data_IF_099271545609
#
_entry.id   IF_099271545609
#
_cell.length_a   1.000
_cell.length_b   1.000
_cell.length_c   1.000
_cell.angle_alpha   90.00
_cell.angle_beta   90.00
_cell.angle_gamma   90.00
#
_symmetry.space_group_name_H-M   'P 1'
#
loop_
_entity.id
_entity.type
_entity.pdbx_description
1 polymer ?
#
# COMPACT_ATOMS: atom_id res chain seq x y z
N UNK A 1 -12.69 -15.76 -22.20
CA UNK A 1 -12.37 -14.67 -22.94
C UNK A 1 -11.93 -13.45 -21.61
N UNK A 2 -11.61 -12.93 -21.08
CA UNK A 2 -11.46 -12.16 -20.33
C UNK A 2 -11.71 -10.78 -21.03
N UNK A 3 -12.53 -9.83 -21.16
CA UNK A 3 -13.02 -8.57 -21.62
C UNK A 3 -12.31 -7.84 -20.83
N UNK A 4 -11.19 -6.90 -20.78
CA UNK A 4 -10.71 -5.91 -20.12
C UNK A 4 -11.59 -4.68 -20.50
N UNK A 5 -12.72 -4.56 -20.64
CA UNK A 5 -13.24 -3.15 -21.03
C UNK A 5 -12.67 -2.31 -20.75
N UNK A 6 -12.05 -1.32 -21.74
CA UNK A 6 -11.54 -0.11 -21.60
C UNK A 6 -12.49 0.41 -20.72
N UNK A 7 -12.21 1.58 -20.00
CA UNK A 7 -12.89 2.63 -19.59
C UNK A 7 -13.71 3.35 -20.70
N UNK A 8 -15.12 3.52 -20.71
CA UNK A 8 -15.75 4.79 -21.31
C UNK A 8 -15.33 5.83 -20.49
N UNK A 9 -14.71 6.83 -20.97
CA UNK A 9 -14.20 8.41 -20.86
C UNK A 9 -15.69 8.73 -20.15
N UNK A 10 -15.24 9.04 -18.51
CA UNK A 10 -16.31 9.86 -17.53
C UNK A 10 -17.02 9.58 -16.74
N UNK A 11 -17.08 8.44 -16.84
CA UNK A 11 -18.15 7.81 -15.40
C UNK A 11 -17.45 7.51 -14.37
N UNK A 12 -17.59 7.91 -13.12
CA UNK A 12 -17.12 7.83 -12.14
C UNK A 12 -17.69 6.35 -11.32
N UNK A 13 -16.46 5.47 -10.84
CA UNK A 13 -16.83 4.57 -10.26
C UNK A 13 -16.79 4.75 -9.14
N UNK A 14 -18.19 4.54 -8.47
CA UNK A 14 -18.67 4.83 -7.06
C UNK A 14 -18.66 2.84 -6.07
N UNK A 15 -18.30 3.18 -4.61
CA UNK A 15 -18.02 1.78 -3.90
C UNK A 15 -19.18 2.59 -2.78
N UNK A 16 -19.62 1.64 -1.99
CA UNK A 16 -20.64 1.87 -0.44
C UNK A 16 -20.28 0.51 0.15
N UNK A 17 -19.03 1.05 0.70
CA UNK A 17 -18.78 -0.14 2.08
C UNK A 17 -19.42 0.01 3.70
N UNK A 18 -20.42 -1.01 3.56
CA UNK A 18 -21.20 -1.17 5.17
C UNK A 18 -19.93 -1.51 6.03
N UNK A 19 -19.86 -1.21 7.30
CA UNK A 19 -18.87 -1.57 8.08
C UNK A 19 -19.48 -1.88 9.24
N UNK A 20 -20.88 -2.10 9.52
CA UNK A 20 -21.82 -2.34 10.58
C UNK A 20 -21.48 -3.69 10.99
N UNK A 21 -21.60 -4.78 10.02
CA UNK A 21 -21.40 -5.83 10.30
C UNK A 21 -19.46 -6.44 10.55
N UNK A 22 -18.80 -5.38 10.13
CA UNK A 22 -17.61 -5.79 9.85
C UNK A 22 -16.85 -5.26 10.97
N UNK A 23 -16.14 -5.88 11.69
CA UNK A 23 -15.80 -5.41 13.08
C UNK A 23 -14.01 -4.94 12.38
N UNK A 24 -13.41 -6.13 11.89
CA UNK A 24 -11.85 -6.23 12.06
C UNK A 24 -11.66 -6.20 10.00
N UNK A 25 -12.48 -5.67 9.30
CA UNK A 25 -12.15 -5.91 8.09
C UNK A 25 -12.19 -4.45 6.79
N UNK A 26 -11.91 -3.63 8.04
CA UNK A 26 -12.30 -1.90 7.38
C UNK A 26 -11.08 -1.47 6.84
N UNK A 27 -9.61 -1.88 7.12
CA UNK A 27 -8.83 -2.19 6.34
C UNK A 27 -8.52 -2.28 4.64
N UNK A 28 -9.04 -4.09 5.07
CA UNK A 28 -8.76 -5.03 3.68
C UNK A 28 -9.72 -4.22 2.65
N UNK A 29 -11.19 -4.18 3.35
CA UNK A 29 -12.64 -3.88 2.08
C UNK A 29 -12.21 -2.03 1.76
N UNK A 30 -11.58 -1.39 2.29
CA UNK A 30 -10.93 -0.02 1.92
C UNK A 30 -10.22 0.08 1.02
N UNK A 31 -8.82 -1.12 1.01
CA UNK A 31 -7.78 -0.99 0.14
C UNK A 31 -8.33 -1.92 -1.04
N UNK A 32 -9.32 -3.07 -0.82
CA UNK A 32 -9.66 -3.26 -2.11
C UNK A 32 -10.36 -2.98 -3.37
N UNK A 33 -10.91 -2.06 -2.45
CA UNK A 33 -11.98 -1.17 -3.41
C UNK A 33 -10.98 0.10 -4.16
N UNK A 34 -9.92 0.62 -3.49
CA UNK A 34 -9.07 1.22 -3.92
C UNK A 34 -8.06 0.94 -5.55
N UNK A 35 -7.71 -1.04 -5.27
CA UNK A 35 -6.96 -1.52 -5.73
C UNK A 35 -7.95 -1.85 -6.96
N UNK A 36 -9.16 -2.16 -6.56
CA UNK A 36 -9.98 -2.46 -8.27
C UNK A 36 -10.63 -1.46 -8.87
N UNK A 37 -10.31 0.07 -8.19
CA UNK A 37 -10.19 1.41 -9.09
C UNK A 37 -11.09 1.94 -9.01
N UNK A 38 -12.10 1.85 -7.99
CA UNK A 38 -13.21 3.04 -7.21
C UNK A 38 -12.43 4.05 -7.12
N UNK A 39 -13.13 5.22 -7.86
CA UNK A 39 -13.14 6.55 -7.56
C UNK A 39 -13.59 7.35 -6.71
N UNK A 40 -14.51 6.73 -6.18
CA UNK A 40 -15.39 7.41 -4.68
C UNK A 40 -15.78 6.14 -4.07
N UNK A 41 -15.20 6.35 -2.78
CA UNK A 41 -15.71 5.21 -1.85
C UNK A 41 -16.73 5.47 -0.45
N UNK A 42 -17.65 5.60 -0.44
CA UNK A 42 -18.58 6.08 1.04
C UNK A 42 -18.54 4.49 1.56
N UNK A 43 -17.96 5.17 2.89
CA UNK A 43 -17.69 3.70 3.95
C UNK A 43 -18.75 4.79 4.86
N UNK A 44 -19.74 3.68 5.52
CA UNK A 44 -21.02 3.55 6.32
C UNK A 44 -20.21 3.06 8.06
N UNK A 45 -20.91 3.24 8.79
CA UNK A 45 -20.74 2.95 10.25
C UNK A 45 -22.43 2.95 11.05
N UNK A 46 -23.01 1.84 11.44
CA UNK A 46 -24.19 2.04 12.18
C UNK A 46 -23.36 2.26 13.82
N UNK A 47 -22.67 2.10 13.90
CA UNK A 47 -22.06 2.35 15.13
C UNK A 47 -20.91 3.22 15.52
N UNK A 48 -20.99 4.81 15.39
CA UNK A 48 -19.91 5.28 15.40
C UNK A 48 -19.32 5.53 16.54
N UNK A 49 -18.40 4.38 16.96
CA UNK A 49 -17.38 4.73 17.41
C UNK A 49 -15.89 5.38 17.15
N UNK A 50 -15.78 6.14 17.94
CA UNK A 50 -14.71 7.76 17.01
C UNK A 50 -13.88 6.80 16.77
N UNK A 51 -13.26 5.77 17.49
CA UNK A 51 -12.16 4.81 17.24
C UNK A 51 -11.84 3.98 15.82
N UNK A 52 -12.88 3.41 15.26
CA UNK A 52 -13.49 3.48 13.63
C UNK A 52 -13.11 4.15 12.73
N UNK A 53 -13.65 5.34 13.10
CA UNK A 53 -14.09 6.33 12.24
C UNK A 53 -12.18 7.21 12.06
N UNK A 54 -11.22 7.06 13.52
CA UNK A 54 -10.05 7.38 13.53
C UNK A 54 -8.87 6.39 12.74
N UNK A 55 -9.43 5.14 13.01
CA UNK A 55 -8.52 4.34 11.99
C UNK A 55 -8.97 4.08 10.36
N UNK A 56 -9.67 4.41 9.92
CA UNK A 56 -10.08 4.91 8.72
C UNK A 56 -9.53 6.15 8.16
N UNK A 57 -9.37 7.33 9.21
CA UNK A 57 -8.63 8.50 8.43
C UNK A 57 -6.84 8.34 8.15
N UNK A 58 -6.63 7.53 9.26
CA UNK A 58 -5.18 7.26 9.52
C UNK A 58 -5.02 6.28 8.44
N UNK A 59 -5.75 5.25 7.87
CA UNK A 59 -5.26 4.53 6.82
C UNK A 59 -5.00 5.32 5.52
N UNK A 60 -6.13 6.18 5.48
CA UNK A 60 -6.19 6.75 3.72
C UNK A 60 -4.83 7.59 3.57
N UNK A 61 -3.81 8.12 4.14
CA UNK A 61 -2.81 8.79 3.79
C UNK A 61 -1.33 7.94 3.74
N UNK A 62 -1.75 6.63 4.40
CA UNK A 62 -0.63 5.94 4.66
C UNK A 62 -0.79 4.71 3.27
N UNK A 63 -1.61 4.78 2.73
CA UNK A 63 -2.32 3.12 2.27
C UNK A 63 -2.74 3.76 0.87
N UNK A 64 -3.26 4.88 0.77
CA UNK A 64 -4.31 5.22 -0.19
C UNK A 64 -3.77 6.62 -1.37
N UNK A 65 -2.88 6.55 -1.93
CA UNK A 65 -2.23 7.70 -2.78
C UNK A 65 -3.01 8.33 -3.71
N UNK A 66 -3.07 9.52 -3.81
CA UNK A 66 -4.06 10.38 -4.38
C UNK A 66 -5.64 9.98 -4.09
N UNK A 67 -5.84 9.76 -2.78
CA UNK A 67 -7.51 9.82 -2.14
C UNK A 67 -7.36 10.89 -1.14
N UNK A 68 -8.59 11.78 -0.97
CA UNK A 68 -8.54 12.16 0.18
C UNK A 68 -10.30 12.25 0.46
N UNK A 69 -10.31 12.46 2.36
CA UNK A 69 -11.50 12.77 2.60
C UNK A 69 -12.22 13.73 1.95
N UNK A 70 -13.42 13.59 1.50
CA UNK A 70 -14.30 14.78 0.83
C UNK A 70 -15.53 15.01 1.39
N UNK A 71 -15.98 13.68 2.26
CA UNK A 71 -17.42 14.12 3.21
C UNK A 71 -16.96 13.65 4.42
N UNK A 72 -17.35 14.16 5.78
CA UNK A 72 -17.36 12.73 6.43
C UNK A 72 -19.00 13.24 7.54
N UNK A 73 -19.61 12.43 8.14
CA UNK A 73 -20.80 12.47 9.00
C UNK A 73 -20.48 11.94 10.27
N UNK A 74 -21.45 11.86 11.30
CA UNK A 74 -21.26 11.13 12.37
C UNK A 74 -21.28 9.09 11.91
N UNK A 75 -21.97 8.93 10.59
CA UNK A 75 -22.30 7.79 10.50
C UNK A 75 -21.49 6.56 8.97
N UNK A 76 -20.76 8.08 8.48
CA UNK A 76 -20.38 7.65 6.99
C UNK A 76 -18.88 8.75 6.83
N UNK A 77 -17.75 8.18 6.34
CA UNK A 77 -16.99 9.29 5.01
C UNK A 77 -17.41 8.09 3.94
N UNK A 78 -16.85 9.48 3.57
CA UNK A 78 -16.61 9.28 2.04
C UNK A 78 -15.18 10.00 1.40
N UNK A 79 -14.82 9.09 0.61
CA UNK A 79 -13.71 8.97 0.06
C UNK A 79 -13.00 9.57 -1.48
N UNK A 80 -12.30 9.94 -1.83
CA UNK A 80 -12.25 10.64 -3.97
C UNK A 80 -10.81 10.53 -3.84
N UNK A 81 -10.54 9.99 -5.03
CA UNK A 81 -9.27 9.90 -5.62
C UNK A 81 -9.29 11.47 -6.22
N UNK A 82 -8.76 12.60 -5.57
CA UNK A 82 -7.77 13.90 -6.17
C UNK A 82 -7.16 14.08 -7.09
N UNK A 83 -5.97 12.71 -7.34
CA UNK A 83 -5.21 12.58 -7.96
C UNK A 83 -5.51 11.14 -9.41
N UNK A 84 -5.75 11.46 -10.41
CA UNK A 84 -6.17 10.20 -10.82
C UNK A 84 -4.73 9.97 -11.27
N UNK A 85 -4.33 8.33 -11.21
CA UNK A 85 -3.44 7.56 -11.74
C UNK A 85 -3.30 7.80 -13.14
N UNK A 86 -1.75 8.03 -13.87
CA UNK A 86 -1.74 7.85 -15.53
C UNK A 86 -1.00 6.78 -15.26
N UNK A 87 -0.88 6.24 -16.59
CA UNK A 87 0.21 5.28 -17.26
C UNK A 87 1.69 5.59 -17.21
N UNK A 88 1.56 6.93 -17.59
CA UNK A 88 3.14 7.68 -17.86
C UNK A 88 3.64 7.78 -16.66
N UNK A 89 3.02 7.64 -15.15
CA UNK A 89 3.88 7.58 -14.15
C UNK A 89 4.14 6.20 -13.54
N UNK A 90 3.73 4.99 -14.11
CA UNK A 90 3.81 3.53 -13.78
C UNK A 90 5.17 3.62 -13.66
N UNK A 91 6.33 3.28 -14.56
CA UNK A 91 7.22 3.03 -14.78
C UNK A 91 8.70 3.90 -13.49
N UNK A 92 8.03 5.09 -13.71
CA UNK A 92 8.55 5.82 -12.48
C UNK A 92 8.39 5.67 -11.40
N UNK A 93 7.13 5.57 -10.77
CA UNK A 93 6.98 4.60 -9.71
C UNK A 93 7.24 3.45 -9.21
N UNK A 94 7.26 2.51 -10.27
CA UNK A 94 8.34 1.34 -10.37
C UNK A 94 9.37 1.25 -9.90
N UNK A 95 10.37 1.96 -10.36
CA UNK A 95 11.66 2.35 -10.38
C UNK A 95 11.92 3.08 -8.82
N UNK A 96 10.79 3.90 -8.44
CA UNK A 96 11.23 4.22 -6.98
C UNK A 96 10.87 3.30 -5.97
N UNK A 97 10.17 2.19 -6.50
CA UNK A 97 9.62 0.79 -5.24
C UNK A 97 11.21 0.45 -5.70
N UNK A 98 11.97 -0.07 -6.48
CA UNK A 98 13.44 -0.53 -6.26
C UNK A 98 14.09 0.31 -5.73
N UNK A 99 13.86 1.78 -5.94
CA UNK A 99 15.30 2.36 -5.59
C UNK A 99 15.18 2.20 -3.64
N UNK A 100 13.73 2.27 -3.13
CA UNK A 100 13.51 2.28 -1.55
C UNK A 100 13.69 0.85 -1.12
N UNK A 101 13.48 0.24 -2.12
CA UNK A 101 14.04 -1.75 -1.47
C UNK A 101 15.50 -1.25 -1.14
N UNK A 102 16.30 -0.87 -2.42
CA UNK A 102 17.92 -1.21 -2.37
C UNK A 102 18.10 -0.37 -0.89
N UNK A 103 17.31 0.80 -0.61
CA UNK A 103 17.86 1.77 0.02
C UNK A 103 17.38 0.85 1.44
N UNK A 104 16.28 0.37 1.70
CA UNK A 104 15.72 -0.57 2.61
C UNK A 104 16.74 -1.45 2.85
N UNK A 105 17.15 -2.31 1.79
CA UNK A 105 18.31 -3.51 2.31
C UNK A 105 19.61 -2.84 2.93
N UNK A 106 20.15 -1.84 2.23
CA UNK A 106 21.25 -1.44 2.56
C UNK A 106 21.64 -0.58 3.91
N UNK A 107 20.17 0.36 4.27
CA UNK A 107 19.99 0.40 5.65
C UNK A 107 19.91 -0.96 7.25
N UNK A 108 19.18 -1.80 6.25
CA UNK A 108 19.39 -3.03 7.26
C UNK A 108 20.45 -3.65 7.63
N UNK A 109 21.54 -3.64 6.15
CA UNK A 109 22.78 -4.50 6.81
C UNK A 109 23.44 -3.26 7.49
N UNK A 110 23.45 -2.24 7.24
CA UNK A 110 24.42 -0.88 7.76
C UNK A 110 23.77 -1.17 8.98
N UNK A 111 22.50 -1.02 10.03
CA UNK A 111 22.22 -1.48 11.36
C UNK A 111 22.83 -2.90 11.85
N UNK A 112 22.58 -4.04 11.21
CA UNK A 112 23.67 -5.71 11.81
C UNK A 112 24.75 -4.96 11.92
N UNK A 113 25.07 -4.15 10.96
CA UNK A 113 26.65 -4.18 10.93
C UNK A 113 27.36 -3.16 12.52
N UNK A 114 26.56 -2.20 12.69
CA UNK A 114 26.79 -0.89 13.67
C UNK A 114 26.03 -0.96 14.52
N UNK A 115 24.51 -0.58 14.58
CA UNK A 115 24.01 -0.41 15.47
C UNK A 115 22.57 -1.12 15.77
N UNK A 116 21.88 -2.15 16.21
CA UNK A 116 20.56 -2.55 16.40
C UNK A 116 19.73 -1.15 16.67
N UNK A 117 19.90 -0.39 17.36
CA UNK A 117 18.84 0.60 17.83
C UNK A 117 18.15 1.13 16.19
N UNK A 118 18.53 1.29 15.32
CA UNK A 118 18.44 1.42 13.49
C UNK A 118 17.29 1.02 13.36
N UNK A 119 17.07 -0.39 13.95
CA UNK A 119 16.03 -1.42 13.16
C UNK A 119 14.58 -0.95 13.51
N UNK A 120 14.30 0.20 14.60
CA UNK A 120 12.87 0.86 14.47
C UNK A 120 12.42 1.76 13.02
N UNK A 121 13.83 2.29 12.28
CA UNK A 121 13.33 2.58 11.57
C UNK A 121 13.33 2.26 10.48
N UNK A 122 13.74 1.06 10.57
CA UNK A 122 13.49 0.21 9.35
C UNK A 122 12.34 -0.75 9.37
N UNK A 123 11.60 -0.66 10.00
CA UNK A 123 10.46 -1.19 10.40
C UNK A 123 9.54 0.05 9.83
N UNK A 124 9.70 1.35 9.71
CA UNK A 124 9.38 1.89 9.42
C UNK A 124 9.11 2.95 7.99
N UNK A 125 10.07 1.97 7.49
CA UNK A 125 10.59 2.11 5.80
C UNK A 125 9.61 1.11 4.69
N UNK A 126 9.13 0.54 5.67
CA UNK A 126 8.46 -0.68 4.86
C UNK A 126 6.93 0.38 4.57
N UNK A 127 6.18 1.06 5.26
CA UNK A 127 5.09 1.81 5.18
C UNK A 127 4.53 2.62 3.68
N UNK A 128 6.00 3.44 3.56
CA UNK A 128 5.70 4.21 2.02
C UNK A 128 6.23 3.09 1.18
N UNK A 129 6.74 1.87 1.33
CA UNK A 129 6.85 1.28 -0.20
C UNK A 129 5.35 0.39 -0.14
N UNK A 130 4.76 -0.04 0.38
CA UNK A 130 3.47 -0.70 0.35
C UNK A 130 2.44 0.62 -0.07
N UNK A 131 2.70 1.46 0.28
CA UNK A 131 2.05 2.36 -0.67
C UNK A 131 2.09 2.71 -1.64
N UNK A 132 3.30 2.79 -2.21
CA UNK A 132 3.75 2.92 -3.50
C UNK A 132 3.63 1.32 -4.56
N UNK A 133 3.45 0.69 -3.87
CA UNK A 133 2.84 -0.94 -4.37
C UNK A 133 1.51 -0.89 -4.79
N UNK A 134 0.60 -0.54 -3.91
CA UNK A 134 -0.77 -0.11 -3.71
C UNK A 134 -0.99 0.56 -5.22
N UNK A 135 -0.53 1.91 -4.70
CA UNK A 135 -0.47 2.45 -6.09
C UNK A 135 -0.26 2.55 -7.61
N UNK A 136 1.22 1.22 -7.55
CA UNK A 136 1.64 0.87 -8.81
C UNK A 136 0.40 -0.12 -9.77
N UNK A 137 -0.20 -0.77 -8.37
CA UNK A 137 -0.80 -2.03 -8.57
C UNK A 137 -2.67 -1.51 -9.13
N UNK A 138 -2.75 -0.08 -8.31
CA UNK A 138 -3.68 1.05 -8.85
C UNK A 138 -3.80 0.88 -10.58
N UNK A 139 -2.38 1.58 -10.74
CA UNK A 139 -2.22 2.04 -11.95
C UNK A 139 -2.77 0.61 -12.78
N UNK A 140 -2.30 -0.51 -12.95
CA UNK A 140 -2.56 -1.51 -13.69
C UNK A 140 -4.03 -1.73 -13.68
N UNK A 141 -4.85 -1.95 -12.95
CA UNK A 141 -5.92 -2.22 -12.98
C UNK A 141 -7.20 -1.01 -13.44
N UNK A 142 -6.70 0.61 -12.71
CA UNK A 142 -7.59 1.20 -13.44
C UNK A 142 -7.37 1.94 -14.57
N UNK A 143 -5.88 1.89 -15.10
CA UNK A 143 -5.32 2.65 -16.79
C UNK A 143 -4.70 1.74 -17.40
N UNK A 144 -4.27 0.70 -16.69
CA UNK A 144 -3.67 -0.36 -17.74
C UNK A 144 -2.50 -0.08 -18.24
N UNK A 145 -1.68 -1.07 -19.02
CA UNK A 145 0.32 -0.30 -19.20
C UNK A 145 -0.15 -0.51 -20.65
N UNK A 146 1.20 0.23 -21.51
CA UNK A 146 1.32 0.26 -22.59
C UNK A 146 1.15 -1.10 -23.30
N UNK A 147 1.63 -1.94 -23.18
CA UNK A 147 1.99 -3.18 -23.53
C UNK A 147 1.13 -4.29 -22.65
N UNK A 148 -0.10 -4.49 -22.92
CA UNK A 148 -1.73 -5.26 -21.89
C UNK A 148 -0.69 -6.37 -21.76
N UNK A 149 0.01 -7.49 -22.58
CA UNK A 149 0.53 -8.67 -22.21
C UNK A 149 1.81 -8.81 -21.01
N UNK A 150 2.22 -6.96 -20.92
CA UNK A 150 3.21 -7.55 -19.59
C UNK A 150 2.46 -7.39 -18.20
N UNK A 151 1.31 -6.71 -18.74
CA UNK A 151 0.36 -6.46 -16.87
C UNK A 151 0.29 -7.64 -16.38
N UNK A 152 0.29 -9.25 -16.29
CA UNK A 152 0.20 -10.31 -15.75
C UNK A 152 2.11 -10.00 -14.84
N UNK A 153 2.93 -9.87 -15.30
CA UNK A 153 4.17 -9.76 -15.27
C UNK A 153 4.64 -9.12 -13.99
N UNK A 154 4.20 -7.61 -14.58
CA UNK A 154 4.32 -6.43 -13.88
C UNK A 154 3.56 -6.54 -12.22
N UNK A 155 1.99 -7.12 -12.43
CA UNK A 155 1.29 -7.27 -11.55
C UNK A 155 2.13 -8.26 -10.68
N UNK A 156 2.41 -9.60 -10.79
CA UNK A 156 3.50 -10.57 -9.92
C UNK A 156 4.83 -9.85 -9.52
N UNK A 157 5.39 -8.62 -10.22
CA UNK A 157 6.98 -7.97 -9.88
C UNK A 157 6.40 -7.26 -8.74
N UNK A 158 5.25 -6.35 -9.00
CA UNK A 158 4.75 -5.53 -7.52
C UNK A 158 5.00 -6.12 -6.22
N UNK A 159 4.24 -6.97 -6.15
CA UNK A 159 3.63 -8.27 -5.49
C UNK A 159 5.00 -9.09 -4.81
N UNK A 160 5.94 -9.03 -5.66
CA UNK A 160 7.13 -9.72 -5.24
C UNK A 160 8.03 -8.89 -4.55
N UNK A 161 8.19 -7.79 -5.38
CA UNK A 161 8.66 -6.44 -4.62
C UNK A 161 8.18 -5.94 -3.17
N UNK A 162 6.43 -5.92 -2.53
CA UNK A 162 6.20 -5.98 -1.14
C UNK A 162 6.31 -7.17 -0.69
N UNK A 163 6.79 -8.35 -1.07
CA UNK A 163 7.15 -8.88 -0.18
C UNK A 163 8.50 -8.99 0.24
N UNK A 164 9.41 -8.84 -0.45
CA UNK A 164 10.47 -8.30 -0.07
C UNK A 164 11.16 -7.56 0.84
N UNK A 165 10.37 -6.45 0.67
CA UNK A 165 9.84 -5.37 1.72
C UNK A 165 9.52 -5.86 3.11
N UNK A 166 8.41 -6.84 3.05
CA UNK A 166 7.96 -7.54 4.05
C UNK A 166 9.06 -8.01 4.89
N UNK A 167 9.78 -9.24 3.97
CA UNK A 167 10.93 -9.88 4.82
C UNK A 167 11.98 -9.31 5.43
N UNK A 168 12.13 -7.94 5.01
CA UNK A 168 13.10 -7.00 5.56
C UNK A 168 12.57 -6.39 6.84
N UNK A 169 11.50 -5.80 6.97
CA UNK A 169 10.81 -5.48 8.01
C UNK A 169 10.34 -6.83 9.09
N UNK A 170 10.24 -7.82 8.81
CA UNK A 170 10.19 -8.73 9.62
C UNK A 170 11.47 -9.30 10.15
N UNK A 171 12.10 -9.77 9.55
CA UNK A 171 13.43 -9.65 9.99
C UNK A 171 14.13 -8.53 11.00
N UNK A 172 13.64 -7.05 10.75
CA UNK A 172 14.36 -6.33 11.62
C UNK A 172 13.20 -6.38 12.84
N UNK A 173 12.22 -6.63 13.22
CA UNK A 173 11.08 -6.76 13.36
C UNK A 173 11.83 -8.11 14.95
N UNK A 174 12.09 -9.35 13.91
CA UNK A 174 12.29 -10.67 14.75
C UNK A 174 13.78 -9.90 15.46
N UNK A 175 14.66 -9.29 15.40
CA UNK A 175 16.05 -9.12 15.80
C UNK A 175 15.45 -8.29 17.03
N UNK A 176 14.48 -7.26 16.89
CA UNK A 176 14.71 -6.22 17.92
C UNK A 176 13.83 -6.71 18.64
N UNK A 177 12.75 -7.92 18.31
CA UNK A 177 11.80 -8.35 19.44
C UNK A 177 12.03 -9.58 20.65
N UNK A 178 13.61 -10.01 19.87
CA UNK A 178 13.79 -11.38 20.57
C UNK A 178 15.50 -10.94 21.13
N UNK A 179 15.91 -9.44 21.29
CA UNK A 179 17.30 -9.06 21.71
C UNK A 179 18.36 -9.26 20.93
N UNK A 180 18.25 -10.15 19.77
CA UNK A 180 19.36 -11.11 19.25
C UNK A 180 20.90 -10.27 19.14
N UNK A 181 21.79 -10.60 19.90
CA UNK A 181 23.42 -10.16 19.62
C UNK A 181 23.58 -11.06 18.15
N UNK A 182 23.43 -10.32 17.34
CA UNK A 182 24.22 -10.88 15.79
C UNK A 182 25.85 -10.92 16.00
N UNK A 183 26.62 -11.86 16.03
CA UNK A 183 27.86 -12.31 15.52
C UNK A 183 28.42 -11.73 14.37
N UNK A 184 29.37 -10.70 14.89
CA UNK A 184 30.27 -10.13 12.89
C UNK A 184 30.60 -11.30 11.76
N UNK A 185 30.61 -12.13 12.44
CA UNK A 185 31.00 -13.12 11.36
C UNK A 185 29.79 -13.62 10.48
N UNK A 186 28.62 -13.44 11.06
CA UNK A 186 27.47 -14.20 9.80
C UNK A 186 27.19 -12.88 9.30
N UNK A 187 27.81 -11.68 8.98
CA UNK A 187 27.49 -10.91 7.98
C UNK A 187 28.31 -10.47 7.13
N UNK A 188 29.35 -11.43 7.16
CA UNK A 188 30.50 -11.46 5.83
C UNK A 188 30.14 -11.96 5.00
N UNK A 189 30.05 -11.22 3.84
CA UNK A 189 29.62 -11.60 2.35
C UNK A 189 28.56 -11.70 1.58
#
# INVERSE_FOLDING_TARGET
EIILSSQKNGQIRKKVIDLSEWKILHRRLLLNAYLQGYDEVEIKFNDPKIQRIEAVKELIPIELLGFEIIKQTPNSITVKEISAPTTENFDTILKRIFMMIDSLAYELINSLNSNIKYLDHIISMDKPINRFCNYATRILYKSGYTDNRKIPSLFSTIQILERIADYYRDLAKYITSNKIKLNKEYIRD
#
